data_IF_768184994934
#
_entry.id   IF_768184994934
#
_cell.length_a   1.000
_cell.length_b   1.000
_cell.length_c   1.000
_cell.angle_alpha   90.00
_cell.angle_beta   90.00
_cell.angle_gamma   90.00
#
_symmetry.space_group_name_H-M   'P 1'
#
loop_
_entity.id
_entity.type
_entity.pdbx_description
1 polymer ?
#
# COMPACT_ATOMS: atom_id res chain seq x y z
N UNK A 1 -3.04 -8.02 22.64
CA UNK A 1 -4.31 -8.56 21.37
C UNK A 1 -4.32 -7.10 20.30
N UNK A 2 -3.90 -7.25 19.71
CA UNK A 2 -3.98 -5.77 18.60
C UNK A 2 -5.63 -5.84 18.04
N UNK A 3 -6.03 -4.59 18.24
CA UNK A 3 -7.52 -4.47 17.92
C UNK A 3 -7.12 -3.27 16.70
N UNK A 4 -6.98 -4.62 15.43
CA UNK A 4 -7.09 -4.27 13.99
C UNK A 4 -8.54 -3.66 13.48
N UNK A 5 -9.49 -3.91 14.09
CA UNK A 5 -10.83 -3.78 14.13
C UNK A 5 -11.14 -2.36 14.39
N UNK A 6 -10.81 -2.01 15.69
CA UNK A 6 -11.26 -0.59 15.97
C UNK A 6 -10.14 0.47 15.30
N UNK A 7 -8.55 0.08 15.16
CA UNK A 7 -8.16 0.77 14.20
C UNK A 7 -8.29 0.91 12.42
N UNK A 8 -8.97 0.03 12.23
CA UNK A 8 -9.65 -0.21 10.53
C UNK A 8 -10.84 0.59 10.30
N UNK A 9 -11.87 1.13 12.07
CA UNK A 9 -12.82 2.21 12.30
C UNK A 9 -11.74 3.74 12.00
N UNK A 10 -11.28 3.63 12.46
CA UNK A 10 -10.38 4.95 13.09
C UNK A 10 -9.95 5.15 11.50
N UNK A 11 -9.18 4.74 10.87
CA UNK A 11 -8.71 4.90 9.29
C UNK A 11 -9.60 4.90 8.22
N UNK A 12 -10.85 4.35 8.22
CA UNK A 12 -11.76 4.58 7.27
C UNK A 12 -12.72 6.43 7.83
N UNK A 13 -12.50 6.20 9.02
CA UNK A 13 -12.80 7.57 9.55
C UNK A 13 -12.23 8.56 9.01
N UNK A 14 -11.04 8.18 8.98
CA UNK A 14 -9.99 9.51 8.70
C UNK A 14 -10.23 9.57 7.47
N UNK A 15 -9.93 8.62 6.50
CA UNK A 15 -10.43 8.29 4.57
C UNK A 15 -11.75 8.83 4.90
N UNK A 16 -12.80 8.81 5.42
CA UNK A 16 -14.17 9.31 4.40
C UNK A 16 -14.54 11.03 5.24
N UNK A 17 -13.78 11.26 5.73
CA UNK A 17 -14.02 12.80 6.49
C UNK A 17 -12.87 13.95 6.57
N UNK A 18 -11.81 13.61 5.65
CA UNK A 18 -10.62 14.07 5.66
C UNK A 18 -10.76 14.41 4.23
N UNK A 19 -10.86 15.32 3.90
CA UNK A 19 -11.10 16.22 2.49
C UNK A 19 -9.47 17.10 1.95
N UNK A 20 -9.45 17.61 2.80
CA UNK A 20 -7.73 17.79 2.31
C UNK A 20 -6.51 17.19 3.76
N UNK A 21 -5.53 16.87 2.58
CA UNK A 21 -4.65 16.28 3.85
C UNK A 21 -3.53 16.65 3.86
N UNK A 22 -2.88 17.03 4.70
CA UNK A 22 -1.81 17.65 5.36
C UNK A 22 -0.51 17.47 4.82
N UNK A 23 -0.29 16.32 3.68
CA UNK A 23 0.59 16.08 3.82
C UNK A 23 0.19 14.41 2.22
N UNK A 24 1.01 14.67 1.38
CA UNK A 24 0.75 12.96 0.82
C UNK A 24 1.14 11.66 1.76
N UNK A 25 2.17 12.06 2.41
CA UNK A 25 2.47 10.88 3.22
C UNK A 25 1.70 10.21 4.59
N UNK A 26 0.92 11.25 4.78
CA UNK A 26 -0.48 11.09 5.87
C UNK A 26 -1.21 10.28 5.29
N UNK A 27 -1.76 11.01 4.14
CA UNK A 27 -3.08 10.01 3.70
C UNK A 27 -2.22 9.01 3.10
N UNK A 28 -0.87 8.42 2.37
CA UNK A 28 -0.53 6.92 2.36
C UNK A 28 -0.58 5.99 3.30
N UNK A 29 -0.11 6.79 4.57
CA UNK A 29 -0.16 6.05 5.69
C UNK A 29 -1.51 5.80 6.07
N UNK A 30 -2.59 6.15 6.09
CA UNK A 30 -3.84 6.15 6.46
C UNK A 30 -4.53 4.95 5.30
N UNK A 31 -4.36 5.36 3.80
CA UNK A 31 -3.94 3.91 2.95
C UNK A 31 -3.71 2.90 3.23
N UNK A 32 -2.24 2.82 3.48
CA UNK A 32 -1.44 1.80 3.77
C UNK A 32 -1.90 1.17 4.86
N UNK A 33 -2.05 1.54 6.06
CA UNK A 33 -2.30 0.95 7.01
C UNK A 33 -3.66 0.42 7.18
N UNK A 34 -4.79 1.11 6.51
CA UNK A 34 -6.19 0.24 6.33
C UNK A 34 -5.90 -0.89 5.53
N UNK A 35 -5.18 -1.06 4.53
CA UNK A 35 -4.95 -2.73 4.16
C UNK A 35 -4.23 -3.25 4.91
N UNK A 36 -3.63 -2.87 5.65
CA UNK A 36 -3.13 -3.72 7.10
C UNK A 36 -4.25 -4.44 7.66
N UNK A 37 -4.86 -3.38 8.27
CA UNK A 37 -5.77 -4.04 9.00
C UNK A 37 -6.66 -4.98 8.60
N UNK A 38 -7.18 -4.72 7.54
CA UNK A 38 -8.13 -5.29 6.47
C UNK A 38 -7.72 -7.18 6.42
N UNK A 39 -5.62 -6.83 5.75
CA UNK A 39 -5.23 -8.45 5.80
C UNK A 39 -5.08 -8.75 7.46
N UNK A 40 -5.59 -8.62 8.30
CA UNK A 40 -5.47 -8.93 9.73
C UNK A 40 -6.51 -9.50 9.97
N UNK A 41 -7.69 -8.51 9.39
CA UNK A 41 -9.21 -9.09 9.82
C UNK A 41 -9.51 -10.14 8.69
N UNK A 42 -9.25 -11.45 9.12
CA UNK A 42 -10.25 -12.51 8.42
C UNK A 42 -10.84 -12.48 7.57
N UNK A 43 -11.71 -12.81 6.19
CA UNK A 43 -12.33 -13.26 5.71
C UNK A 43 -12.82 -11.35 4.73
N UNK A 44 -11.99 -10.66 4.46
CA UNK A 44 -11.79 -9.70 4.05
C UNK A 44 -11.39 -9.49 2.70
N UNK A 45 -11.25 -10.38 2.22
CA UNK A 45 -10.59 -10.35 0.77
C UNK A 45 -10.57 -9.64 -0.24
N UNK A 46 -12.11 -8.86 -0.43
CA UNK A 46 -12.39 -8.37 -1.79
C UNK A 46 -12.54 -6.49 -1.54
N UNK A 47 -12.66 -6.38 0.33
CA UNK A 47 -12.07 -5.13 0.47
C UNK A 47 -10.44 -5.11 0.75
N UNK A 48 -9.76 -5.55 1.67
CA UNK A 48 -8.40 -5.53 1.40
C UNK A 48 -7.96 -5.26 -0.53
N UNK A 49 -8.21 -6.34 -1.23
CA UNK A 49 -7.70 -6.04 -2.38
C UNK A 49 -8.55 -4.75 -2.72
N UNK A 50 -9.32 -4.01 -2.64
CA UNK A 50 -10.18 -2.43 -2.74
C UNK A 50 -9.40 -1.42 -2.13
N UNK A 51 -8.81 -1.70 -0.99
CA UNK A 51 -7.96 -0.73 0.13
C UNK A 51 -6.67 -0.87 -0.77
N UNK A 52 -6.10 -1.95 -1.75
CA UNK A 52 -4.49 -1.43 -1.97
C UNK A 52 -4.98 -1.18 -3.46
N UNK A 53 -5.84 -1.41 -4.08
CA UNK A 53 -6.08 -0.92 -5.22
C UNK A 53 -6.06 0.86 -5.49
N UNK A 54 -7.09 1.26 -4.15
CA UNK A 54 -6.78 2.64 -3.89
C UNK A 54 -5.46 3.64 -3.53
N UNK A 55 -4.54 2.59 -2.75
CA UNK A 55 -3.72 3.32 -2.44
C UNK A 55 -2.46 3.04 -3.58
N UNK A 56 -2.42 1.88 -4.38
CA UNK A 56 -1.63 1.64 -5.45
C UNK A 56 -1.98 2.98 -6.16
N UNK A 57 -3.09 3.39 -6.51
CA UNK A 57 -3.62 4.17 -7.39
C UNK A 57 -2.98 5.74 -6.99
N UNK A 58 -3.00 5.77 -6.03
CA UNK A 58 -2.45 6.99 -5.30
C UNK A 58 -0.94 7.26 -5.07
N UNK A 59 -0.48 6.19 -5.10
CA UNK A 59 1.25 6.13 -5.42
C UNK A 59 1.90 6.40 -6.67
N UNK A 60 1.06 5.75 -7.71
CA UNK A 60 1.02 5.98 -8.92
C UNK A 60 0.98 7.41 -9.71
N UNK A 61 0.02 8.36 -8.49
CA UNK A 61 0.13 9.35 -8.97
C UNK A 61 0.97 10.14 -8.51
N UNK A 62 1.75 9.47 -7.40
CA UNK A 62 2.53 10.22 -6.71
C UNK A 62 3.77 10.00 -7.01
N UNK A 63 4.18 9.30 -7.92
CA UNK A 63 5.43 8.73 -9.27
C UNK A 63 5.60 9.89 -10.11
N UNK A 64 4.42 10.62 -10.22
CA UNK A 64 4.26 11.53 -11.96
C UNK A 64 4.41 12.99 -10.99
N UNK A 65 4.27 13.41 -9.75
CA UNK A 65 4.46 14.31 -9.04
C UNK A 65 5.65 14.66 -8.80
N UNK A 66 6.05 15.98 -8.93
CA UNK A 66 7.47 16.59 -8.17
C UNK A 66 7.57 16.12 -6.75
N UNK A 67 8.85 15.98 -7.03
CA UNK A 67 9.78 15.55 -5.91
C UNK A 67 8.66 13.67 -4.92
N UNK A 68 8.19 13.50 -5.71
CA UNK A 68 7.15 12.41 -5.67
C UNK A 68 6.26 12.70 -4.16
N UNK A 69 5.86 13.40 -4.29
CA UNK A 69 4.61 14.33 -3.55
C UNK A 69 5.46 14.78 -1.98
N UNK A 70 6.63 15.01 -1.87
CA UNK A 70 7.43 15.53 -0.35
C UNK A 70 7.67 14.40 0.24
N UNK A 71 8.06 12.76 -0.73
CA UNK A 71 8.46 11.74 -0.60
C UNK A 71 10.21 11.38 -1.09
N UNK A 72 11.01 10.79 -0.20
CA UNK A 72 11.92 9.76 -0.80
C UNK A 72 11.05 8.46 -1.81
N UNK A 73 11.91 8.24 -3.30
CA UNK A 73 11.48 7.27 -4.24
C UNK A 73 11.60 6.37 -3.28
N UNK A 74 12.52 6.53 -2.59
CA UNK A 74 12.85 4.93 -1.77
C UNK A 74 11.83 4.47 -0.84
N UNK A 75 11.16 5.46 -0.19
CA UNK A 75 10.17 5.72 0.80
C UNK A 75 8.58 5.06 -0.05
N UNK A 76 8.49 5.36 -1.48
CA UNK A 76 7.21 5.37 -1.83
C UNK A 76 7.56 3.79 -2.56
N UNK A 77 8.35 3.14 -3.25
CA UNK A 77 8.80 2.08 -3.29
C UNK A 77 8.73 1.12 -1.98
N UNK A 78 9.03 1.37 -1.25
CA UNK A 78 8.58 0.81 -0.23
C UNK A 78 7.31 0.59 0.36
N UNK A 79 6.73 1.56 0.25
CA UNK A 79 5.11 1.34 0.90
C UNK A 79 4.30 0.88 -0.33
N UNK A 80 4.85 0.66 -1.71
CA UNK A 80 4.13 0.17 -3.38
C UNK A 80 4.29 -1.45 -3.05
N UNK A 81 5.41 -1.79 -2.56
CA UNK A 81 5.60 -3.09 -2.38
C UNK A 81 5.09 -3.87 -1.61
N UNK A 82 4.65 -2.98 -0.43
CA UNK A 82 3.63 -3.82 0.68
C UNK A 82 2.43 -3.56 0.23
N UNK A 83 1.94 -3.00 -0.73
CA UNK A 83 0.61 -2.70 -0.79
C UNK A 83 0.33 -4.17 -1.83
N UNK A 84 1.48 -4.27 -2.90
CA UNK A 84 1.64 -5.12 -3.93
C UNK A 84 1.49 -6.97 -3.34
N UNK A 85 2.29 -6.70 -2.06
CA UNK A 85 2.32 -7.92 -1.06
C UNK A 85 1.03 -8.77 -0.84
N UNK A 86 0.87 -7.76 -0.07
CA UNK A 86 -0.91 -7.62 0.14
C UNK A 86 -1.89 -8.39 -0.70
N UNK A 87 -2.01 -7.19 -1.79
CA UNK A 87 -2.82 -7.41 -2.76
C UNK A 87 -2.64 -8.58 -3.66
N UNK A 88 -1.44 -9.29 -4.24
CA UNK A 88 -1.23 -10.44 -4.39
C UNK A 88 -0.92 -11.48 -3.44
N UNK A 89 -0.93 -11.37 -2.22
CA UNK A 89 -1.63 -12.65 -1.60
C UNK A 89 -3.03 -12.95 -1.24
N UNK A 90 -3.60 -11.87 -1.41
CA UNK A 90 -5.18 -11.48 -1.16
C UNK A 90 -5.76 -12.33 -2.74
N UNK A 91 -5.39 -12.19 -3.84
CA UNK A 91 -5.51 -12.74 -5.43
C UNK A 91 -5.20 -13.91 -5.45
N UNK A 92 -4.66 -14.92 -4.70
CA UNK A 92 -3.91 -15.81 -4.41
C UNK A 92 -4.84 -17.05 -3.47
N UNK A 93 -5.39 -15.90 -2.00
CA UNK A 93 -6.50 -16.98 -1.77
C UNK A 93 -7.39 -16.61 -2.45
N UNK A 94 -8.26 -16.18 -3.21
CA UNK A 94 -9.50 -15.66 -4.57
C UNK A 94 -9.17 -16.92 -5.81
N UNK A 95 -8.23 -17.55 -5.47
CA UNK A 95 -7.74 -18.65 -7.02
C UNK A 95 -7.74 -17.52 -8.31
N UNK A 96 -7.13 -16.39 -7.83
CA UNK A 96 -6.64 -15.44 -9.36
C UNK A 96 -4.98 -15.58 -9.16
N UNK A 97 -4.89 -16.54 -9.50
CA UNK A 97 -2.92 -16.93 -9.77
C UNK A 97 -2.26 -16.06 -10.56
N UNK A 98 -2.77 -15.69 -11.71
CA UNK A 98 -2.20 -14.58 -12.77
C UNK A 98 -2.18 -13.04 -11.90
N UNK A 99 -3.14 -12.77 -11.41
CA UNK A 99 -2.93 -11.46 -11.17
C UNK A 99 -1.88 -11.41 -9.97
N UNK A 100 -2.21 -12.69 -8.62
CA UNK A 100 -1.10 -12.92 -7.49
C UNK A 100 0.13 -12.52 -7.92
N UNK A 101 0.78 -13.55 -9.18
CA UNK A 101 1.82 -13.70 -9.64
C UNK A 101 2.28 -12.60 -10.59
N UNK A 102 1.62 -12.10 -10.72
CA UNK A 102 1.91 -10.28 -11.51
C UNK A 102 2.60 -9.42 -10.34
N UNK A 103 1.71 -9.63 -9.60
CA UNK A 103 2.09 -8.54 -7.97
C UNK A 103 3.30 -8.41 -7.40
N UNK A 104 3.63 -9.95 -7.13
CA UNK A 104 4.62 -11.32 -6.87
C UNK A 104 5.84 -10.29 -7.75
N UNK A 105 5.74 -10.17 -8.49
CA UNK A 105 6.41 -10.38 -9.71
C UNK A 105 7.35 -9.11 -9.18
N UNK A 106 5.98 -7.75 -9.72
CA UNK A 106 6.32 -6.46 -9.37
C UNK A 106 7.09 -6.03 -8.01
N UNK A 107 6.59 -6.72 -6.97
CA UNK A 107 7.16 -6.58 -5.47
C UNK A 107 9.05 -6.92 -6.20
N UNK A 108 9.13 -7.64 -6.64
CA UNK A 108 10.63 -8.24 -6.78
C UNK A 108 11.44 -7.12 -7.88
N UNK A 109 10.66 -6.80 -8.51
CA UNK A 109 11.46 -5.61 -9.28
C UNK A 109 11.54 -4.42 -8.19
N UNK A 110 10.38 -3.44 -7.83
CA UNK A 110 10.79 -2.60 -6.66
C UNK A 110 11.54 -2.95 -5.57
N UNK A 111 11.76 -3.87 -4.72
CA UNK A 111 12.42 -4.74 -4.16
C UNK A 111 14.15 -4.33 -4.37
N UNK A 112 14.00 -4.81 -5.50
CA UNK A 112 15.94 -4.39 -5.95
C UNK A 112 16.25 -2.96 -6.71
N UNK A 113 15.25 -2.52 -6.99
CA UNK A 113 15.35 -1.30 -7.08
C UNK A 113 15.77 -0.31 -5.49
N UNK A 114 15.18 -0.33 -4.50
CA UNK A 114 14.98 0.22 -3.16
C UNK A 114 16.73 -0.48 -2.56
N UNK A 115 16.98 -1.81 -2.93
CA UNK A 115 18.23 -2.06 -2.31
C UNK A 115 19.45 -1.45 -2.91
N UNK A 116 19.14 -0.90 -4.56
CA UNK A 116 20.16 -0.01 -5.43
C UNK A 116 19.94 1.33 -5.05
N UNK A 117 19.05 2.42 -4.73
CA UNK A 117 19.07 3.22 -4.27
C UNK A 117 19.94 3.21 -2.67
N UNK A 118 19.26 2.11 -1.87
CA UNK A 118 20.41 1.97 -0.58
C UNK A 118 21.46 2.25 -0.45
N UNK A 119 22.21 1.14 -1.84
CA UNK A 119 23.28 1.16 -1.55
C UNK A 119 24.12 2.02 -2.60
N UNK A 120 23.34 3.20 -3.02
CA UNK A 120 24.26 4.76 -3.33
C UNK A 120 24.15 5.78 -2.47
N UNK A 121 23.71 5.44 -1.49
CA UNK A 121 23.85 6.27 -0.06
C UNK A 121 24.56 6.38 0.98
N UNK A 122 25.14 4.79 0.75
CA UNK A 122 26.19 4.26 1.80
C UNK A 122 27.41 4.55 0.68
#
# INVERSE_FOLDING_TARGET
KNDYQGALEIYGYAKNRTKVWDSALTELKVLSNRSLCLQRCRGRLPELIAACNEALTRMAALKREPDFGGMSEEMLLKMQSACLSRRGNAYMQQRKAEEGNRDLAEVRTLLARVEALEAQTR
#
